data_IF_147699026353
#
_entry.id   IF_147699026353
#
_cell.length_a   1.000
_cell.length_b   1.000
_cell.length_c   1.000
_cell.angle_alpha   90.00
_cell.angle_beta   90.00
_cell.angle_gamma   90.00
#
_symmetry.space_group_name_H-M   'P 1'
#
loop_
_entity.id
_entity.type
_entity.pdbx_description
1 polymer ?
#
# COMPACT_ATOMS: atom_id res chain seq x y z
N UNK A 1 -14.84 -25.05 15.08
CA UNK A 1 -13.80 -24.27 13.93
C UNK A 1 -12.10 -24.53 14.12
N UNK A 2 -11.42 -25.29 13.64
CA UNK A 2 -10.10 -24.92 13.87
C UNK A 2 -9.27 -24.45 12.83
N UNK A 3 -8.61 -23.58 12.80
CA UNK A 3 -7.63 -22.63 12.09
C UNK A 3 -6.64 -23.62 11.32
N UNK A 4 -7.09 -23.99 9.75
CA UNK A 4 -6.00 -24.73 9.34
C UNK A 4 -5.22 -26.18 9.85
N UNK A 5 -4.07 -26.57 10.01
CA UNK A 5 -3.21 -27.94 11.06
C UNK A 5 -2.93 -26.91 11.82
N UNK A 6 -3.35 -27.51 13.62
CA UNK A 6 -3.07 -27.10 14.60
C UNK A 6 -2.79 -25.45 14.76
N UNK A 7 -3.55 -24.64 14.18
CA UNK A 7 -4.10 -23.06 14.00
C UNK A 7 -2.89 -22.81 13.46
N UNK A 8 -2.51 -23.43 11.83
CA UNK A 8 -1.39 -23.12 10.99
C UNK A 8 -1.61 -23.46 9.81
N UNK A 9 -1.47 -22.30 9.00
CA UNK A 9 -2.02 -22.51 7.15
C UNK A 9 -0.26 -22.50 6.51
N UNK A 10 0.03 -23.08 5.88
CA UNK A 10 1.06 -22.85 5.08
C UNK A 10 0.98 -23.46 3.89
N UNK A 11 0.89 -22.47 3.23
CA UNK A 11 0.81 -21.98 1.60
C UNK A 11 2.41 -22.47 1.24
N UNK A 12 2.64 -24.12 0.79
CA UNK A 12 3.41 -24.11 -0.03
C UNK A 12 3.54 -24.28 -1.35
N UNK A 13 4.03 -23.27 -2.15
CA UNK A 13 4.17 -22.99 -3.55
C UNK A 13 5.66 -23.32 -3.99
N UNK A 14 5.85 -24.16 -4.92
CA UNK A 14 7.39 -24.14 -5.08
C UNK A 14 7.69 -23.63 -5.88
N UNK A 15 7.10 -22.97 -7.11
CA UNK A 15 7.60 -22.48 -8.08
C UNK A 15 7.51 -20.97 -8.54
N UNK A 16 7.09 -20.77 -7.05
CA UNK A 16 7.18 -18.34 -6.96
C UNK A 16 7.70 -17.87 -5.60
N UNK A 17 8.29 -16.82 -5.90
CA UNK A 17 8.65 -16.72 -4.63
C UNK A 17 6.99 -15.58 -4.27
N UNK A 18 6.59 -15.59 -2.85
CA UNK A 18 5.41 -14.81 -2.58
C UNK A 18 5.83 -14.50 -1.11
N UNK A 19 5.80 -12.75 -1.02
CA UNK A 19 5.61 -12.02 -0.08
C UNK A 19 4.44 -11.66 0.60
N UNK A 20 4.23 -11.81 1.64
CA UNK A 20 3.18 -11.52 2.72
C UNK A 20 3.07 -10.04 3.33
N UNK A 21 2.78 -9.05 3.06
CA UNK A 21 2.97 -7.64 3.37
C UNK A 21 2.15 -7.23 4.83
N UNK A 22 0.90 -7.41 4.40
CA UNK A 22 -0.72 -7.14 5.01
C UNK A 22 -1.48 -7.92 5.32
N UNK A 23 -2.46 -8.25 6.22
CA UNK A 23 -3.30 -8.32 6.02
C UNK A 23 -4.85 -8.43 6.46
N UNK A 24 -5.80 -8.54 6.62
CA UNK A 24 -6.87 -7.80 7.20
C UNK A 24 -8.14 -8.74 7.37
N UNK A 25 -8.67 -8.89 7.87
CA UNK A 25 -10.10 -9.69 7.85
C UNK A 25 -11.43 -8.30 7.22
N UNK A 26 -12.32 -9.26 6.78
CA UNK A 26 -13.28 -9.02 6.49
C UNK A 26 -15.02 -8.57 6.98
N UNK A 27 -15.66 -8.56 7.04
CA UNK A 27 -16.99 -9.14 8.23
C UNK A 27 -17.96 -9.55 8.18
N UNK A 28 -17.46 -10.93 7.22
CA UNK A 28 -17.73 -11.95 6.85
C UNK A 28 -16.99 -13.14 7.46
N UNK A 29 -15.80 -12.69 8.35
CA UNK A 29 -14.77 -13.50 9.01
C UNK A 29 -13.87 -14.39 8.00
N UNK A 30 -13.59 -14.11 6.38
CA UNK A 30 -12.99 -14.06 5.61
C UNK A 30 -11.41 -13.51 6.24
N UNK A 31 -10.40 -14.16 5.57
CA UNK A 31 -9.21 -13.35 5.84
C UNK A 31 -8.37 -12.85 4.82
N UNK A 32 -8.38 -11.59 4.27
CA UNK A 32 -7.61 -11.25 3.11
C UNK A 32 -6.14 -11.36 3.06
N UNK A 33 -4.87 -11.75 2.62
CA UNK A 33 -3.59 -11.69 2.81
C UNK A 33 -3.23 -10.70 1.16
N UNK A 34 -2.62 -9.69 1.83
CA UNK A 34 -1.92 -9.13 0.27
C UNK A 34 -0.32 -9.06 0.47
N UNK A 35 0.19 -9.11 -0.45
CA UNK A 35 1.56 -8.68 -0.68
C UNK A 35 1.96 -8.79 -1.94
N UNK A 36 3.22 -9.26 -2.47
CA UNK A 36 3.94 -9.60 -3.72
C UNK A 36 4.40 -10.98 -4.08
N UNK A 37 3.86 -11.20 -5.82
CA UNK A 37 4.58 -12.07 -6.05
C UNK A 37 5.74 -11.69 -7.46
N UNK A 38 6.72 -12.56 -7.51
CA UNK A 38 7.69 -12.36 -8.13
C UNK A 38 6.95 -13.65 -9.64
N UNK A 39 6.27 -12.02 -10.50
CA UNK A 39 5.80 -13.25 -12.03
C UNK A 39 7.18 -12.16 -12.70
N UNK A 40 8.16 -13.85 -12.75
CA UNK A 40 9.48 -13.94 -13.61
C UNK A 40 8.72 -13.74 -14.99
N UNK A 41 8.84 -12.16 -15.39
CA UNK A 41 8.68 -12.38 -17.46
C UNK A 41 10.29 -12.15 -17.36
N UNK A 42 10.99 -12.22 -18.52
CA UNK A 42 12.13 -12.14 -19.51
C UNK A 42 12.09 -10.62 -19.53
N UNK A 43 11.26 -10.11 -19.30
CA UNK A 43 11.20 -8.45 -20.15
C UNK A 43 10.91 -7.23 -19.57
N UNK A 44 10.51 -7.60 -17.69
CA UNK A 44 10.13 -6.81 -16.76
C UNK A 44 10.47 -7.78 -15.50
N UNK A 45 11.47 -7.56 -14.96
CA UNK A 45 11.79 -8.45 -13.56
C UNK A 45 10.93 -7.29 -12.45
N UNK A 46 9.65 -8.33 -12.27
CA UNK A 46 9.31 -7.55 -11.64
C UNK A 46 8.03 -8.17 -10.74
N UNK A 47 7.98 -7.97 -8.94
CA UNK A 47 7.22 -8.07 -8.15
C UNK A 47 5.77 -7.87 -9.01
N UNK A 48 4.36 -8.33 -9.11
CA UNK A 48 3.21 -7.64 -9.02
C UNK A 48 2.85 -7.80 -7.68
N UNK A 49 1.45 -7.71 -8.06
CA UNK A 49 0.17 -7.77 -6.71
C UNK A 49 -0.38 -9.02 -6.38
N UNK A 50 -0.02 -9.57 -5.28
CA UNK A 50 -0.73 -10.91 -4.72
C UNK A 50 -1.83 -10.24 -3.64
N UNK A 51 -3.15 -10.98 -4.20
CA UNK A 51 -4.05 -11.26 -2.78
C UNK A 51 -4.40 -12.93 -3.01
N UNK A 52 -4.28 -13.01 -1.37
CA UNK A 52 -4.99 -14.47 -0.92
C UNK A 52 -6.16 -14.36 0.02
N UNK A 53 -7.34 -15.17 -0.27
CA UNK A 53 -8.34 -15.23 0.20
C UNK A 53 -8.52 -16.36 0.89
N UNK A 54 -8.82 -16.60 2.51
CA UNK A 54 -8.91 -17.53 3.44
C UNK A 54 -10.29 -17.70 4.09
N UNK A 55 -11.09 -18.35 4.04
CA UNK A 55 -12.39 -18.85 5.07
C UNK A 55 -11.72 -18.76 6.51
N UNK A 56 -13.03 -18.32 7.35
CA UNK A 56 -12.28 -17.97 8.78
C UNK A 56 -11.94 -19.44 9.25
N UNK A 57 -11.96 -20.46 8.58
CA UNK A 57 -11.62 -21.74 9.02
C UNK A 57 -10.00 -21.57 8.16
N UNK A 58 -9.90 -20.97 7.73
CA UNK A 58 -8.17 -21.10 7.06
C UNK A 58 -8.27 -21.91 6.20
N UNK A 59 -9.64 -22.25 5.66
CA UNK A 59 -9.53 -23.36 4.36
C UNK A 59 -8.84 -22.06 3.36
N UNK A 60 -8.57 -22.15 2.22
CA UNK A 60 -8.33 -21.21 0.80
C UNK A 60 -10.07 -20.93 -0.07
N UNK A 61 -10.47 -19.48 -0.37
CA UNK A 61 -11.80 -19.12 -0.40
C UNK A 61 -11.81 -19.58 -2.13
N UNK A 62 -11.92 -20.61 -2.70
CA UNK A 62 -11.84 -20.84 -3.70
C UNK A 62 -12.70 -19.83 -5.40
N UNK A 63 -14.15 -19.14 -4.37
CA UNK A 63 -14.50 -18.45 -4.88
C UNK A 63 -13.85 -16.59 -4.66
N UNK A 64 -12.61 -16.60 -5.01
CA UNK A 64 -12.17 -15.20 -4.74
C UNK A 64 -11.30 -15.52 -5.84
N UNK A 65 -10.97 -14.74 -6.38
CA UNK A 65 -10.18 -14.44 -7.68
C UNK A 65 -10.22 -15.47 -8.63
N UNK A 66 -9.16 -15.81 -9.24
CA UNK A 66 -8.85 -16.90 -9.12
C UNK A 66 -7.99 -18.23 -8.31
N UNK A 67 -9.37 -19.22 -8.20
CA UNK A 67 -8.87 -20.18 -7.11
C UNK A 67 -8.44 -19.80 -5.78
N UNK A 68 -9.14 -18.40 -5.41
CA UNK A 68 -8.34 -17.81 -4.13
C UNK A 68 -7.33 -16.63 -4.03
N UNK A 69 -7.12 -16.72 -5.21
CA UNK A 69 -5.96 -15.85 -5.54
C UNK A 69 -5.71 -14.83 -6.82
N UNK A 70 -5.44 -13.46 -6.21
CA UNK A 70 -5.09 -12.88 -7.25
C UNK A 70 -3.86 -11.93 -7.70
N UNK A 71 -3.50 -12.62 -8.70
CA UNK A 71 -2.03 -12.01 -9.21
C UNK A 71 -2.29 -11.20 -10.71
N UNK A 72 -1.33 -10.09 -10.38
CA UNK A 72 -1.38 -9.11 -11.48
C UNK A 72 -0.52 -7.61 -11.20
N UNK A 73 -0.33 -6.74 -12.04
CA UNK A 73 0.35 -5.88 -12.18
C UNK A 73 0.18 -4.70 -11.80
N UNK A 74 -0.40 -4.43 -11.40
CA UNK A 74 -1.38 -3.36 -10.91
C UNK A 74 -0.73 -2.48 -9.89
N UNK A 75 0.42 -3.19 -9.51
CA UNK A 75 1.20 -2.74 -8.03
C UNK A 75 2.18 -3.69 -8.11
N UNK A 76 3.63 -3.37 -7.16
CA UNK A 76 4.68 -3.83 -7.26
C UNK A 76 5.30 -3.45 -5.63
N UNK A 77 5.67 -4.94 -5.17
CA UNK A 77 6.00 -4.66 -3.45
C UNK A 77 4.88 -3.94 -2.79
N UNK A 78 3.74 -4.86 -2.69
CA UNK A 78 2.47 -3.85 -1.51
C UNK A 78 2.98 -4.74 -0.36
N UNK A 79 2.47 -3.15 0.09
CA UNK A 79 3.04 -3.08 1.33
C UNK A 79 1.88 -2.56 2.46
N UNK A 80 0.87 -2.02 2.31
CA UNK A 80 -0.29 -1.99 2.39
C UNK A 80 -1.24 -2.65 2.10
N UNK A 81 -2.68 -2.75 2.87
CA UNK A 81 -3.66 -3.28 2.61
C UNK A 81 -4.59 -2.65 3.62
N UNK A 82 -6.18 -2.35 2.73
CA UNK A 82 -7.28 -1.55 3.54
C UNK A 82 -8.90 -2.03 3.22
N UNK A 83 -9.61 -2.15 3.77
CA UNK A 83 -11.37 -2.78 3.55
C UNK A 83 -11.70 -1.51 3.62
N UNK A 84 -12.79 -1.40 2.76
CA UNK A 84 -13.41 -0.36 2.58
C UNK A 84 -15.46 -1.11 3.07
N UNK A 85 -15.74 0.08 3.13
CA UNK A 85 -17.22 -0.42 4.70
C UNK A 85 -18.16 -1.44 3.12
N UNK A 86 -17.86 -1.11 1.97
CA UNK A 86 -18.59 -2.01 0.99
C UNK A 86 -18.05 -3.19 0.65
N UNK A 87 -16.83 -3.87 1.49
CA UNK A 87 -16.10 -4.91 1.15
C UNK A 87 -14.90 -5.06 0.21
N UNK A 88 -14.83 -3.78 -0.67
CA UNK A 88 -13.65 -3.58 -1.28
C UNK A 88 -12.60 -3.48 -0.45
N UNK A 89 -11.33 -3.99 -1.81
CA UNK A 89 -9.87 -4.03 -0.95
C UNK A 89 -9.18 -2.78 -1.74
N UNK A 90 -8.27 -1.58 -1.21
CA UNK A 90 -7.33 -1.15 -1.89
C UNK A 90 -5.89 -1.58 -1.16
N UNK A 91 -5.14 -1.61 -2.15
CA UNK A 91 -3.72 -1.97 -1.95
C UNK A 91 -3.19 -0.66 -2.06
N UNK A 92 -1.27 -0.96 -1.74
CA UNK A 92 -0.57 0.28 -2.07
C UNK A 92 0.82 -0.38 -2.25
N UNK A 93 1.69 0.36 -3.04
CA UNK A 93 2.78 -0.12 -2.87
C UNK A 93 3.79 0.88 -4.30
N UNK A 94 4.46 0.26 -4.84
CA UNK A 94 5.40 1.30 -5.95
C UNK A 94 4.82 0.64 -7.21
N UNK A 95 5.33 1.31 -8.54
CA UNK A 95 5.59 0.78 -9.88
C UNK A 95 6.28 1.52 -10.89
N UNK A 96 7.22 0.82 -10.84
CA UNK A 96 8.25 1.71 -12.00
C UNK A 96 7.65 1.73 -13.19
N UNK A 97 8.17 2.87 -13.73
CA UNK A 97 7.51 3.87 -15.06
C UNK A 97 8.08 4.93 -15.38
N UNK A 98 9.25 4.56 -16.55
CA UNK A 98 9.69 5.38 -17.09
C UNK A 98 11.43 5.63 -16.50
N UNK A 99 11.96 4.91 -15.61
CA UNK A 99 13.12 5.13 -14.86
C UNK A 99 12.65 5.45 -13.35
N UNK A 100 11.51 5.56 -13.02
CA UNK A 100 11.08 6.63 -11.60
C UNK A 100 10.19 5.49 -10.81
N UNK A 101 10.36 5.25 -9.70
CA UNK A 101 9.01 4.42 -9.18
C UNK A 101 7.95 5.54 -8.45
N UNK A 102 7.21 5.33 -9.15
CA UNK A 102 5.68 5.87 -8.81
C UNK A 102 5.20 5.29 -7.65
N UNK A 103 4.35 5.65 -7.35
CA UNK A 103 3.22 5.36 -5.47
C UNK A 103 1.90 4.65 -6.74
N UNK A 104 2.17 3.26 -5.88
CA UNK A 104 0.62 2.72 -6.82
C UNK A 104 -0.13 2.15 -5.90
N UNK A 105 -1.13 2.72 -6.31
CA UNK A 105 -2.98 2.18 -5.13
C UNK A 105 -3.64 1.59 -6.35
N UNK A 106 -4.04 0.42 -5.97
CA UNK A 106 -5.36 -0.72 -6.39
C UNK A 106 -6.17 -0.31 -6.02
N UNK A 107 -7.80 -0.73 -6.53
CA UNK A 107 -8.67 -1.26 -6.00
C UNK A 107 -9.37 -2.22 -6.58
N UNK A 108 -9.48 -3.60 -5.83
CA UNK A 108 -10.50 -4.84 -5.61
C UNK A 108 -11.83 -4.85 -5.38
N UNK A 109 -12.79 -5.39 -5.93
CA UNK A 109 -14.05 -5.29 -5.73
C UNK A 109 -14.25 -6.82 -4.24
N UNK A 110 -15.28 -7.19 -3.53
CA UNK A 110 -15.23 -8.15 -2.49
C UNK A 110 -15.16 -9.41 -3.27
N UNK A 111 -15.07 -9.82 -4.53
CA UNK A 111 -14.58 -11.00 -4.91
C UNK A 111 -13.32 -11.04 -5.36
N UNK A 112 -12.22 -10.33 -5.10
CA UNK A 112 -11.33 -9.98 -5.60
C UNK A 112 -10.74 -9.50 -7.35
N UNK A 113 -11.78 -9.21 -8.34
CA UNK A 113 -11.68 -8.57 -9.50
C UNK A 113 -11.50 -6.96 -9.27
N UNK A 114 -10.14 -7.06 -10.33
CA UNK A 114 -10.14 -5.14 -9.88
C UNK A 114 -11.17 -4.32 -10.38
N UNK A 115 -11.59 -3.29 -9.73
CA UNK A 115 -12.74 -2.19 -9.32
C UNK A 115 -12.52 -1.11 -10.52
N UNK A 116 -12.83 -1.41 -11.81
CA UNK A 116 -12.64 -0.53 -12.95
C UNK A 116 -13.14 0.46 -12.65
N UNK A 117 -14.38 1.04 -12.02
CA UNK A 117 -14.95 2.22 -11.73
C UNK A 117 -13.56 2.84 -10.66
N UNK A 118 -12.98 2.20 -10.31
CA UNK A 118 -11.81 3.16 -9.60
C UNK A 118 -10.78 3.94 -10.51
N UNK A 119 -10.48 5.10 -10.48
CA UNK A 119 -9.59 6.11 -11.78
C UNK A 119 -9.87 5.61 -13.03
N UNK A 120 -11.28 4.90 -13.59
CA UNK A 120 -11.33 4.14 -14.85
C UNK A 120 -10.69 2.71 -15.24
N UNK A 121 -9.57 2.52 -14.19
CA UNK A 121 -8.99 1.54 -14.87
C UNK A 121 -8.37 0.40 -13.74
N UNK A 122 -8.99 0.63 -12.59
CA UNK A 122 -8.66 0.00 -11.07
C UNK A 122 -7.71 0.04 -10.41
N UNK A 123 -6.44 1.28 -10.80
CA UNK A 123 -5.37 1.39 -10.07
C UNK A 123 -4.91 2.74 -10.54
N UNK A 124 -4.30 3.75 -9.86
CA UNK A 124 -3.59 4.84 -10.17
C UNK A 124 -2.29 4.82 -9.59
N UNK A 125 -1.05 5.47 -10.48
CA UNK A 125 0.15 5.52 -10.19
C UNK A 125 0.35 7.79 -10.01
N UNK A 126 1.01 7.44 -9.33
CA UNK A 126 1.39 8.56 -8.46
C UNK A 126 2.52 9.07 -8.13
N UNK A 127 3.18 9.79 -8.90
CA UNK A 127 4.54 10.40 -8.90
C UNK A 127 4.40 11.81 -7.84
N UNK A 128 5.36 10.88 -6.80
CA UNK A 128 5.13 12.00 -5.77
C UNK A 128 7.09 12.66 -5.75
N UNK A 129 6.63 13.97 -5.66
CA UNK A 129 7.82 15.30 -6.31
C UNK A 129 7.96 14.74 -7.86
N UNK A 130 8.24 15.50 -8.67
CA UNK A 130 8.96 15.20 -10.12
C UNK A 130 10.46 15.46 -10.60
N UNK A 131 11.46 14.62 -9.61
CA UNK A 131 12.85 14.82 -10.30
C UNK A 131 12.94 13.09 -10.94
N UNK A 132 13.88 13.09 -11.40
CA UNK A 132 14.42 11.89 -12.30
C UNK A 132 15.14 10.91 -11.43
N UNK A 133 14.84 10.09 -11.31
CA UNK A 133 15.61 9.21 -10.57
C UNK A 133 14.32 8.57 -9.22
N UNK A 134 13.47 9.07 -8.64
CA UNK A 134 12.72 9.09 -7.62
C UNK A 134 12.00 7.74 -7.42
N UNK A 135 12.45 7.45 -6.07
CA UNK A 135 11.52 6.01 -6.08
C UNK A 135 10.18 6.12 -4.81
N UNK A 136 8.76 6.38 -5.22
CA UNK A 136 8.17 6.32 -4.18
C UNK A 136 7.37 5.04 -3.68
N UNK A 137 7.09 5.01 -3.11
CA UNK A 137 6.45 3.88 -2.31
C UNK A 137 5.64 3.51 -1.03
N UNK A 138 4.15 3.47 -1.50
CA UNK A 138 3.10 3.33 -0.42
C UNK A 138 3.72 2.60 0.39
N UNK A 139 3.00 2.56 1.74
CA UNK A 139 2.93 1.53 2.57
C UNK A 139 1.64 1.45 3.78
N UNK A 140 0.87 2.51 3.82
CA UNK A 140 -0.31 2.41 4.45
C UNK A 140 -1.18 3.33 4.01
N UNK A 141 -2.44 3.04 4.37
CA UNK A 141 -3.97 3.39 3.52
C UNK A 141 -4.77 3.58 4.74
N UNK A 142 -5.51 4.88 4.77
CA UNK A 142 -6.42 5.40 5.92
C UNK A 142 -7.56 5.76 5.07
N UNK A 143 -8.90 5.13 5.46
CA UNK A 143 -10.18 5.84 4.61
C UNK A 143 -10.49 6.96 5.76
N UNK A 144 -10.79 7.93 5.15
CA UNK A 144 -11.87 8.83 5.95
C UNK A 144 -13.36 8.33 5.85
N UNK A 145 -13.99 9.31 6.64
CA UNK A 145 -15.46 9.65 7.08
C UNK A 145 -16.29 9.63 5.71
N UNK A 146 -15.35 10.82 4.59
CA UNK A 146 -15.92 11.23 4.02
C UNK A 146 -16.08 10.31 2.68
N UNK A 147 -15.18 8.81 2.77
CA UNK A 147 -14.56 8.58 1.78
C UNK A 147 -13.60 8.42 1.39
N UNK A 148 -12.55 9.75 1.28
CA UNK A 148 -11.42 9.93 0.76
C UNK A 148 -10.30 8.73 1.27
N UNK A 149 -9.46 9.08 0.54
CA UNK A 149 -8.24 7.83 0.53
C UNK A 149 -6.81 8.33 0.92
N UNK A 150 -6.24 8.17 1.93
CA UNK A 150 -5.36 8.99 2.22
C UNK A 150 -4.25 7.47 1.94
N UNK A 151 -2.94 7.52 1.08
CA UNK A 151 -1.81 6.47 0.72
C UNK A 151 -0.87 7.72 1.77
N UNK A 152 -0.13 6.92 2.70
CA UNK A 152 1.34 7.34 3.07
C UNK A 152 2.26 6.45 2.95
N UNK A 153 3.73 7.14 2.99
CA UNK A 153 4.88 5.92 2.15
C UNK A 153 6.24 7.26 2.23
N UNK A 154 6.97 6.77 1.64
CA UNK A 154 7.94 7.59 1.23
C UNK A 154 8.63 8.44 -0.12
N UNK A 155 8.64 8.80 -0.11
CA UNK A 155 9.23 9.50 -1.45
C UNK A 155 11.11 9.80 -1.31
N UNK A 156 11.91 8.73 -2.40
CA UNK A 156 13.18 9.01 -2.12
C UNK A 156 13.79 9.82 -3.27
N UNK A 157 14.15 11.33 -3.28
CA UNK A 157 15.04 11.62 -4.36
C UNK A 157 16.32 11.75 -4.26
N UNK A 158 17.42 11.93 -5.76
CA UNK A 158 18.58 12.40 -5.68
C UNK A 158 19.20 13.44 -4.99
N UNK A 159 17.84 14.63 -4.82
CA UNK A 159 18.22 16.23 -4.25
C UNK A 159 18.10 15.99 -2.68
N UNK A 160 16.88 15.43 -2.41
CA UNK A 160 16.35 15.42 -1.22
C UNK A 160 16.91 14.34 -0.30
N UNK A 161 17.08 13.24 -0.58
CA UNK A 161 16.82 11.64 0.05
C UNK A 161 15.53 11.57 0.56
N UNK A 162 15.32 10.90 1.51
CA UNK A 162 13.94 10.31 1.83
C UNK A 162 13.03 10.93 2.78
N UNK A 163 12.01 11.10 2.01
CA UNK A 163 10.72 12.32 2.50
C UNK A 163 9.86 11.00 3.03
N UNK A 164 9.17 11.68 4.34
CA UNK A 164 7.94 11.08 4.38
C UNK A 164 6.46 11.79 3.37
N UNK A 165 6.05 10.51 2.57
CA UNK A 165 5.12 11.35 1.62
C UNK A 165 3.49 11.21 2.12
N UNK A 166 2.28 11.95 1.98
CA UNK A 166 1.34 11.45 2.08
C UNK A 166 0.34 11.84 0.40
N UNK A 167 -0.68 11.35 0.04
CA UNK A 167 -1.20 11.41 -0.72
C UNK A 167 -2.43 11.56 -0.70
N UNK A 168 -3.56 12.02 -1.25
CA UNK A 168 -5.20 11.93 -1.28
C UNK A 168 -5.45 11.97 -2.28
N UNK A 169 -6.63 10.92 -2.45
CA UNK A 169 -7.83 10.33 -3.36
C UNK A 169 -8.83 10.58 -2.86
N UNK A 170 -9.74 10.73 -3.55
CA UNK A 170 -11.23 10.47 -3.69
C UNK A 170 -11.77 9.56 -3.60
N UNK A 171 -13.11 8.98 -2.82
CA UNK A 171 -13.52 7.89 -3.08
C UNK A 171 -13.04 6.76 -4.75
N UNK A 172 -13.46 7.95 -6.00
CA UNK A 172 -13.19 7.39 -7.09
C UNK A 172 -12.10 7.05 -7.65
N UNK A 173 -10.70 7.47 -6.89
CA UNK A 173 -9.29 7.06 -6.91
C UNK A 173 -8.59 8.39 -8.03
N UNK A 174 -9.49 9.63 -8.02
CA UNK A 174 -8.97 10.97 -8.69
C UNK A 174 -8.39 11.40 -7.33
N UNK A 175 -6.80 12.29 -7.84
CA UNK A 175 -6.51 13.14 -6.98
C UNK A 175 -7.38 13.60 -6.26
N UNK A 176 -6.99 14.00 -5.00
CA UNK A 176 -7.96 15.35 -4.44
C UNK A 176 -6.72 16.74 -4.54
N UNK A 177 -6.72 17.47 -5.45
CA UNK A 177 -6.38 18.92 -5.23
C UNK A 177 -6.46 19.51 -4.37
N UNK A 178 -7.04 19.66 -3.40
CA UNK A 178 -7.83 20.20 -2.60
C UNK A 178 -6.59 19.90 -1.13
N UNK A 179 -5.80 18.95 -1.31
CA UNK A 179 -4.77 18.34 -0.29
C UNK A 179 -3.92 18.80 -0.31
N UNK A 180 -2.90 19.44 0.21
CA UNK A 180 -1.48 20.15 0.15
C UNK A 180 -1.05 20.68 -1.27
N UNK A 181 -0.49 20.19 -2.04
CA UNK A 181 0.02 20.78 -3.65
C UNK A 181 -0.45 19.66 -4.35
N UNK A 182 -1.80 20.10 -5.19
CA UNK A 182 -2.43 18.79 -6.18
C UNK A 182 -2.81 17.66 -5.64
N UNK A 183 -2.87 17.15 -3.99
CA UNK A 183 -3.24 16.08 -3.69
C UNK A 183 -2.21 15.17 -3.28
N UNK A 184 -0.77 16.05 -2.95
CA UNK A 184 0.54 15.70 -2.14
C UNK A 184 0.92 16.85 -1.03
N UNK A 185 1.19 15.87 -0.12
CA UNK A 185 2.62 16.42 0.95
C UNK A 185 3.51 15.16 1.15
N UNK A 186 4.46 16.58 1.12
CA UNK A 186 5.99 15.42 1.64
C UNK A 186 6.57 16.62 2.77
N UNK A 187 7.02 15.45 3.42
CA UNK A 187 7.92 16.26 4.75
C UNK A 187 9.44 15.76 4.81
N UNK A 188 9.96 16.67 4.54
CA UNK A 188 11.42 16.47 4.68
C UNK A 188 11.84 16.56 6.36
N UNK A 189 12.57 15.35 6.61
CA UNK A 189 13.26 15.82 8.15
C UNK A 189 14.92 16.16 8.09
N UNK A 190 14.84 16.78 8.21
CA UNK A 190 16.49 17.80 8.28
C UNK A 190 16.63 16.90 9.80
N UNK A 191 18.29 16.36 9.94
CA UNK A 191 18.71 16.56 11.28
C UNK A 191 18.86 17.69 11.67
N UNK A 192 17.95 18.58 12.42
CA UNK A 192 18.57 19.14 13.32
C UNK A 192 18.10 18.51 14.63
N UNK A 193 19.21 17.76 15.25
CA UNK A 193 19.46 17.95 16.52
C UNK A 193 19.17 19.51 16.83
N UNK A 194 18.67 19.90 17.68
CA UNK A 194 18.88 20.80 18.87
C UNK A 194 18.74 20.07 19.61
N UNK A 195 20.43 20.07 20.00
CA UNK A 195 20.75 20.20 21.97
C UNK A 195 20.48 21.69 22.22
N UNK A 196 19.26 21.42 23.00
CA UNK A 196 19.31 22.30 23.84
C UNK A 196 21.05 23.09 24.23
N UNK A 197 21.05 23.87 24.36
CA UNK A 197 21.79 24.35 25.24
C UNK A 197 21.43 24.51 26.98
N UNK A 198 22.14 23.14 27.48
CA UNK A 198 22.19 23.48 28.91
C UNK A 198 22.53 25.20 29.33
N UNK A 199 21.08 25.24 30.35
CA UNK A 199 21.47 25.92 31.54
C UNK A 199 21.43 27.82 31.53
N UNK A 200 20.26 28.40 31.43
CA UNK A 200 20.52 29.43 32.19
C UNK A 200 19.71 29.89 33.38
N UNK A 201 20.10 29.40 34.75
CA UNK A 201 19.53 29.67 35.96
C UNK A 201 18.37 30.34 36.71
N UNK A 202 17.89 29.72 37.16
CA UNK A 202 16.78 29.93 37.93
C UNK A 202 17.69 30.88 39.36
N UNK A 203 17.32 32.57 39.23
CA UNK A 203 17.81 32.82 40.38
C UNK A 203 16.92 33.22 41.42
N UNK A 204 17.21 32.77 42.52
CA UNK A 204 16.75 32.89 43.78
C UNK A 204 17.52 33.70 44.35
N UNK A 205 17.26 34.12 45.43
CA UNK A 205 17.54 35.27 46.60
C UNK A 205 17.55 37.13 46.09
N UNK A 206 17.06 37.97 46.69
CA UNK A 206 16.51 37.54 48.37
C UNK A 206 14.83 38.51 47.95
#
# INVERSE_FOLDING_TARGET
MSFGVNGKVILTNSTVNLFCNSMAIQTDGKIIVAGSVNLYNRYTPGYGTLLIRYNSDGSIDSGFGSNGFVMDETTNGVQGLSLQTDGKMLVVGGKEILGNTQLALARYTIDGTLDTTFAGTGFVNTEVGSEIGASNSGTSIAIQTDGKILAAGTSTSPTKGNEFALVRYHASGALDASFGIGGQLTTHFQTHIQIWPTLSRCRLTE
#
